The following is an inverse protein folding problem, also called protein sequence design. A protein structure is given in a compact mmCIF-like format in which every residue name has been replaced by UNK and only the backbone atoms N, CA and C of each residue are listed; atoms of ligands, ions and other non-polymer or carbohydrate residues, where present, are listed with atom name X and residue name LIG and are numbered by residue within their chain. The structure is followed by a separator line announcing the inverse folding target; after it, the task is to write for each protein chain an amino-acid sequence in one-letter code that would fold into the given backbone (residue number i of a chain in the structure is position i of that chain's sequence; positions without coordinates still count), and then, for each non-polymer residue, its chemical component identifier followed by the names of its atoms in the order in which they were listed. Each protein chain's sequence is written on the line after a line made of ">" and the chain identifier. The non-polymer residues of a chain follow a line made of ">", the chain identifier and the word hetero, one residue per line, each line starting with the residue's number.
data_IF_442218336321
#
_entry.id   IF_442218336321
#
_cell.length_a   1.000
_cell.length_b   1.000
_cell.length_c   1.000
_cell.angle_alpha   90.00
_cell.angle_beta   90.00
_cell.angle_gamma   90.00
#
_symmetry.space_group_name_H-M   'P 1'
#
loop_
_entity.id
_entity.type
_entity.pdbx_description
1 polymer ?
#
# COMPACT_ATOMS: atom_id res chain seq x y z
N UNK A 1 1.86 14.21 1.69
CA UNK A 1 0.70 15.12 1.96
C UNK A 1 -0.39 14.13 1.64
N UNK A 2 -2.22 14.62 2.71
CA UNK A 2 -3.03 13.77 2.89
C UNK A 2 -3.95 13.81 1.43
N UNK A 3 -3.36 15.19 0.85
CA UNK A 3 -4.28 14.77 -0.67
C UNK A 3 -3.80 13.80 -1.95
N UNK A 4 -2.46 13.45 -1.28
CA UNK A 4 -1.84 12.51 -2.40
C UNK A 4 -2.03 11.15 -1.57
N UNK A 5 -2.23 10.69 -0.93
CA UNK A 5 -2.38 9.78 0.37
C UNK A 5 -3.88 9.36 -0.16
N UNK A 6 -5.19 10.43 0.05
CA UNK A 6 -5.98 9.84 -0.30
C UNK A 6 -6.40 9.68 -1.74
N UNK A 7 -5.92 10.05 -2.62
CA UNK A 7 -5.64 9.75 -4.37
C UNK A 7 -4.70 8.11 -4.21
N UNK A 8 -3.84 8.09 -3.90
CA UNK A 8 -3.35 6.46 -3.93
C UNK A 8 -4.25 5.66 -3.06
N UNK A 9 -4.75 5.80 -2.24
CA UNK A 9 -5.98 4.70 -1.74
C UNK A 9 -7.83 4.64 -1.82
N UNK A 10 -7.51 5.75 -3.28
CA UNK A 10 -9.34 6.24 -3.63
C UNK A 10 -10.06 6.20 -2.35
N UNK A 11 -9.50 6.84 -1.25
CA UNK A 11 -10.17 6.89 -0.31
C UNK A 11 -9.93 8.19 0.51
N UNK A 12 -11.23 9.39 0.65
CA UNK A 12 -10.31 10.34 1.26
C UNK A 12 -10.56 10.38 2.41
N UNK A 13 -11.70 9.46 3.36
CA UNK A 13 -11.91 9.35 4.55
C UNK A 13 -11.04 8.46 5.24
N UNK A 14 -10.45 7.54 4.24
CA UNK A 14 -9.47 6.22 5.41
C UNK A 14 -7.71 7.04 5.09
N UNK A 15 -7.57 8.01 4.19
CA UNK A 15 -6.42 9.32 4.32
C UNK A 15 -6.71 9.93 5.43
N UNK A 16 -7.33 10.73 5.45
CA UNK A 16 -7.42 11.93 7.03
C UNK A 16 -7.24 10.73 8.54
N UNK A 17 -8.11 9.82 8.55
CA UNK A 17 -7.48 9.06 9.82
C UNK A 17 -6.63 8.20 9.51
N UNK A 18 -6.15 8.04 8.56
CA UNK A 18 -4.00 7.96 8.35
C UNK A 18 -3.57 8.57 9.06
N UNK A 19 -3.63 9.86 8.49
CA UNK A 19 -3.27 11.20 8.54
C UNK A 19 -2.91 11.33 10.23
N UNK A 20 -4.70 11.75 10.96
CA UNK A 20 -4.51 11.86 12.33
C UNK A 20 -3.80 11.34 13.01
N UNK A 21 -3.85 9.82 12.71
CA UNK A 21 -3.14 9.02 13.38
C UNK A 21 -1.67 8.93 13.18
N UNK A 22 -1.16 9.07 12.24
CA UNK A 22 0.29 8.64 12.13
C UNK A 22 1.03 10.70 11.78
N UNK A 23 0.14 11.52 11.56
CA UNK A 23 0.66 12.63 11.19
C UNK A 23 1.66 12.57 9.89
N UNK A 24 2.05 11.86 9.35
CA UNK A 24 3.10 11.95 8.30
C UNK A 24 2.48 10.51 7.35
N UNK A 25 2.36 10.43 6.24
CA UNK A 25 2.58 9.41 5.57
C UNK A 25 3.51 8.26 5.46
N UNK A 26 4.65 8.58 5.65
CA UNK A 26 5.95 8.08 6.35
C UNK A 26 5.98 7.25 7.05
N UNK A 27 4.99 7.64 8.08
CA UNK A 27 4.99 7.26 9.18
C UNK A 27 3.93 5.57 9.64
N UNK A 28 3.57 5.65 8.60
CA UNK A 28 2.42 4.73 8.32
C UNK A 28 3.08 3.13 8.40
N UNK A 29 2.50 2.49 9.13
CA UNK A 29 3.06 0.78 9.34
C UNK A 29 3.02 0.45 7.52
N UNK A 30 3.88 -0.35 7.08
CA UNK A 30 4.25 -0.88 5.53
C UNK A 30 3.10 -1.86 5.60
N UNK A 31 2.34 -2.72 6.76
CA UNK A 31 1.42 -3.58 6.76
C UNK A 31 -0.16 -3.00 6.38
N UNK A 32 -0.26 -1.82 7.33
CA UNK A 32 -1.17 -1.13 6.92
C UNK A 32 -1.66 -0.46 5.81
N UNK A 33 -0.75 0.31 5.01
CA UNK A 33 -0.25 1.01 3.90
C UNK A 33 -0.84 0.43 2.91
N UNK A 34 -0.08 -0.82 2.67
CA UNK A 34 -0.49 -2.02 1.71
C UNK A 34 -1.40 -2.93 1.48
N UNK A 35 -2.51 -2.65 2.50
CA UNK A 35 -3.46 -3.06 2.74
C UNK A 35 -4.76 -2.20 2.57
N UNK A 36 -4.56 -0.87 3.18
CA UNK A 36 -5.25 0.07 2.42
C UNK A 36 -5.09 0.24 1.42
N UNK A 37 -4.47 0.01 -0.12
CA UNK A 37 -4.34 0.21 -1.23
C UNK A 37 -5.88 -0.42 -1.44
N UNK A 38 -6.32 0.28 -3.17
CA UNK A 38 -7.19 -0.43 -3.27
C UNK A 38 -6.52 -1.82 -4.71
N UNK A 39 -7.08 -2.74 -4.71
CA UNK A 39 -6.86 -3.84 -5.07
C UNK A 39 -6.49 -3.60 -6.81
N UNK A 40 -5.40 -3.97 -7.21
CA UNK A 40 -5.06 -3.93 -8.37
C UNK A 40 -5.91 -5.10 -9.54
N UNK A 41 -6.01 -4.74 -10.75
CA UNK A 41 -7.15 -5.59 -11.72
C UNK A 41 -6.33 -7.24 -11.59
N UNK A 42 -7.50 -7.68 -10.99
CA UNK A 42 -7.75 -9.41 -11.33
C UNK A 42 -6.90 -9.89 -9.85
N UNK A 43 -6.21 -8.88 -9.02
CA UNK A 43 -5.52 -9.33 -7.86
C UNK A 43 -6.29 -9.24 -6.63
N UNK A 44 -5.41 -9.31 -5.56
CA UNK A 44 -6.49 -9.20 -4.18
C UNK A 44 -5.45 -8.60 -3.32
N UNK A 45 -4.52 -7.82 -3.85
CA UNK A 45 -3.83 -6.88 -3.48
C UNK A 45 -3.15 -5.32 -4.08
N UNK A 46 -2.62 -4.29 -3.57
CA UNK A 46 -2.89 -2.69 -4.06
C UNK A 46 -0.98 -3.74 -4.72
N UNK A 47 -0.87 -2.41 -5.40
CA UNK A 47 0.41 -1.88 -6.14
C UNK A 47 1.74 -2.17 -5.45
N UNK A 48 1.78 -1.72 -3.73
CA UNK A 48 2.69 -1.71 -2.93
C UNK A 48 2.81 -3.14 -3.01
N UNK A 49 2.15 -4.20 -2.53
CA UNK A 49 2.08 -5.27 -2.40
C UNK A 49 2.48 -6.17 -3.33
N UNK A 50 1.54 -6.42 -4.11
CA UNK A 50 2.05 -6.90 -5.76
C UNK A 50 3.44 -6.72 -6.03
N UNK A 51 4.25 -5.21 -6.03
CA UNK A 51 5.77 -5.27 -6.16
C UNK A 51 6.41 -5.98 -4.77
N UNK A 52 6.16 -5.90 -3.70
CA UNK A 52 6.90 -6.49 -2.69
C UNK A 52 6.87 -8.24 -2.91
N UNK A 53 5.62 -8.73 -2.98
CA UNK A 53 5.33 -9.80 -3.10
C UNK A 53 5.89 -10.59 -4.33
N UNK A 54 5.52 -10.22 -5.63
CA UNK A 54 6.01 -10.74 -7.22
C UNK A 54 7.29 -10.40 -6.86
N UNK A 55 8.08 -9.42 -6.43
CA UNK A 55 9.57 -9.27 -6.78
C UNK A 55 10.26 -10.94 -5.38
N UNK A 56 9.65 -10.82 -4.05
CA UNK A 56 10.18 -11.64 -3.20
C UNK A 56 10.27 -13.51 -4.21
N UNK A 57 8.68 -13.47 -4.75
CA UNK A 57 8.42 -14.83 -5.16
C UNK A 57 9.42 -15.12 -6.55
N UNK A 58 9.79 -13.91 -7.60
CA UNK A 58 10.92 -14.29 -8.47
C UNK A 58 11.85 -14.26 -8.02
N UNK A 59 12.66 -14.21 -7.10
CA UNK A 59 14.08 -13.78 -6.38
C UNK A 59 13.92 -15.38 -5.72
N UNK A 60 12.97 -16.09 -4.87
CA UNK A 60 13.08 -17.20 -4.67
C UNK A 60 13.43 -18.60 -5.81
N UNK A 61 12.36 -18.32 -6.65
CA UNK A 61 12.20 -18.84 -8.28
C UNK A 61 13.60 -19.01 -8.70
N UNK A 62 14.12 -18.13 -9.23
CA UNK A 62 15.57 -17.83 -9.75
C UNK A 62 16.86 -18.17 -8.86
N UNK A 63 16.89 -18.06 -7.98
CA UNK A 63 17.58 -18.35 -6.65
C UNK A 63 17.68 -20.15 -6.21
N UNK A 64 16.55 -20.82 -6.92
CA UNK A 64 16.25 -22.31 -6.97
C UNK A 64 16.77 -22.88 -8.43
#
# INVERSE_FOLDING_TARGET
>A
NEQELAVVMNNTELAHRLIELYGTPENIDIWLGGVAEPFAPGARVGPLFACLISTQFQRIRQGD
#
